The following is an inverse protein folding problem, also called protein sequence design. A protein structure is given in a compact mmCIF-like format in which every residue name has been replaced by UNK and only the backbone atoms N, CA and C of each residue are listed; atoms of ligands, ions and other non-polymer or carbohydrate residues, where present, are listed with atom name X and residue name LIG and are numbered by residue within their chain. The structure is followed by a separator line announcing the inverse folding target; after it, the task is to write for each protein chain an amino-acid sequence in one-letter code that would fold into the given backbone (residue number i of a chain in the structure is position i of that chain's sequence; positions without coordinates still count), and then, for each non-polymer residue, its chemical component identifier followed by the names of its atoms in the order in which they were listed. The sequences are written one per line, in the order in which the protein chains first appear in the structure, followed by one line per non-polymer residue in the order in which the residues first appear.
data_IF_415395628742
#
_entry.id   IF_415395628742
#
_cell.length_a   1.000
_cell.length_b   1.000
_cell.length_c   1.000
_cell.angle_alpha   90.00
_cell.angle_beta   90.00
_cell.angle_gamma   90.00
#
_symmetry.space_group_name_H-M   'P 1'
#
loop_
_entity.id
_entity.type
_entity.pdbx_description
1 polymer ?
#
# COMPACT_ATOMS: atom_id res chain seq x y z
N UNK A 1 21.92 34.17 1.78
CA UNK A 1 21.04 34.06 0.37
C UNK A 1 19.49 33.78 0.81
N UNK A 2 19.00 35.39 1.34
CA UNK A 2 17.58 35.03 1.39
C UNK A 2 16.42 35.40 0.06
N UNK A 3 15.84 34.53 -0.11
CA UNK A 3 14.88 34.15 -1.22
C UNK A 3 13.73 33.43 -0.69
N UNK A 4 12.78 33.93 -1.59
CA UNK A 4 11.48 33.84 -1.22
C UNK A 4 11.36 32.26 -1.39
N UNK A 5 11.69 31.26 -2.53
CA UNK A 5 11.69 29.87 -2.90
C UNK A 5 12.19 29.21 -1.72
N UNK A 6 13.55 29.50 -1.34
CA UNK A 6 14.12 28.82 -0.02
C UNK A 6 13.05 28.76 1.24
N UNK A 7 12.48 29.85 1.16
CA UNK A 7 12.02 30.19 2.83
C UNK A 7 10.32 29.06 2.41
N UNK A 8 9.96 29.07 1.19
CA UNK A 8 8.98 27.90 0.69
C UNK A 8 9.36 26.55 0.58
N UNK A 9 10.49 26.15 0.07
CA UNK A 9 11.06 24.99 0.56
C UNK A 9 11.23 24.57 1.99
N UNK A 10 11.51 25.29 2.74
CA UNK A 10 11.64 25.00 4.38
C UNK A 10 11.01 24.82 4.90
N UNK A 11 9.75 25.69 4.48
CA UNK A 11 8.57 25.49 5.40
C UNK A 11 7.13 25.72 4.31
N UNK A 12 7.03 24.92 3.89
CA UNK A 12 5.93 25.08 2.18
C UNK A 12 4.19 25.37 2.82
N UNK A 13 4.27 25.17 4.45
CA UNK A 13 3.21 24.99 4.44
C UNK A 13 3.12 25.35 6.58
N UNK A 14 1.82 26.14 6.98
CA UNK A 14 2.14 26.15 8.54
C UNK A 14 1.76 24.99 8.88
N UNK A 15 1.48 23.58 8.48
CA UNK A 15 1.33 22.52 9.52
C UNK A 15 2.88 21.50 8.54
N UNK A 16 3.96 21.79 8.02
CA UNK A 16 4.83 20.92 7.48
C UNK A 16 5.43 21.43 7.19
N UNK A 17 7.05 21.03 7.79
CA UNK A 17 8.49 21.13 7.65
C UNK A 17 8.66 20.59 5.99
N UNK A 18 9.68 21.61 5.60
CA UNK A 18 9.96 21.06 4.19
C UNK A 18 10.74 19.98 3.83
N UNK A 19 11.50 19.04 5.29
CA UNK A 19 11.55 17.88 4.75
C UNK A 19 10.37 16.61 5.35
N UNK A 20 9.40 16.89 5.80
CA UNK A 20 7.74 16.07 6.18
C UNK A 20 7.03 16.53 4.58
N UNK A 21 7.27 17.61 4.08
CA UNK A 21 6.70 17.73 2.80
C UNK A 21 7.06 16.34 1.48
N UNK A 22 8.68 16.79 1.60
CA UNK A 22 9.53 15.99 0.54
C UNK A 22 9.20 14.68 0.61
N UNK A 23 9.24 14.36 1.97
CA UNK A 23 9.01 13.01 2.54
C UNK A 23 7.44 12.37 1.93
N UNK A 24 6.53 13.02 1.96
CA UNK A 24 5.27 12.96 1.61
C UNK A 24 5.03 12.71 0.19
N UNK A 25 5.64 13.74 -0.62
CA UNK A 25 5.93 13.83 -2.01
C UNK A 25 6.38 12.58 -2.83
N UNK A 26 7.53 11.97 -2.39
CA UNK A 26 8.13 11.16 -2.96
C UNK A 26 7.28 9.74 -2.26
N UNK A 27 7.06 9.77 -1.12
CA UNK A 27 5.86 8.44 -0.28
C UNK A 27 4.90 8.46 -2.00
N UNK A 28 4.28 9.20 -2.13
CA UNK A 28 3.22 9.74 -3.16
C UNK A 28 3.75 9.05 -4.30
N UNK A 29 4.92 9.59 -4.82
CA UNK A 29 5.28 8.94 -5.95
C UNK A 29 5.50 7.29 -6.02
N UNK A 30 5.98 6.59 -5.26
CA UNK A 30 6.34 5.67 -4.67
C UNK A 30 5.27 4.88 -4.97
N UNK A 31 4.18 5.36 -3.77
CA UNK A 31 3.10 4.34 -3.99
C UNK A 31 2.33 4.43 -5.07
N UNK A 32 1.85 5.91 -5.34
CA UNK A 32 1.31 5.83 -6.57
C UNK A 32 1.56 6.01 -7.90
N UNK A 33 2.92 6.23 -8.32
CA UNK A 33 2.99 6.85 -9.75
C UNK A 33 2.87 8.08 -9.49
N UNK A 34 2.51 8.87 -8.90
CA UNK A 34 1.49 10.13 -8.95
C UNK A 34 1.69 10.81 -7.46
N UNK A 35 2.37 11.99 -7.83
CA UNK A 35 2.42 13.48 -6.15
C UNK A 35 1.42 14.48 -6.97
N UNK A 36 0.63 15.03 -6.31
CA UNK A 36 -0.44 16.40 -6.76
C UNK A 36 0.07 17.63 -5.31
N UNK A 37 0.43 18.17 -6.16
CA UNK A 37 0.70 19.27 -4.96
C UNK A 37 0.01 20.87 -5.49
N UNK A 38 -0.57 21.05 -4.14
CA UNK A 38 -1.46 22.26 -4.51
C UNK A 38 -0.85 24.12 -4.37
N UNK A 39 -0.80 24.66 -4.80
CA UNK A 39 0.01 25.87 -5.02
C UNK A 39 -1.06 27.07 -4.59
N UNK A 40 -1.04 27.35 -3.07
CA UNK A 40 -1.44 28.75 -2.59
C UNK A 40 -1.28 29.66 -2.84
N UNK A 41 -2.14 30.47 -3.75
CA UNK A 41 -1.21 32.34 -4.34
C UNK A 41 -2.11 33.10 -3.55
N UNK A 42 -1.14 33.93 -3.71
CA UNK A 42 -1.70 35.66 -3.26
C UNK A 42 -1.23 36.68 -4.23
N UNK A 43 -1.63 36.96 -5.37
CA UNK A 43 -1.82 37.49 -6.69
C UNK A 43 -1.16 36.70 -7.11
N UNK A 44 0.40 37.15 -7.77
CA UNK A 44 1.39 36.05 -8.81
C UNK A 44 2.34 35.28 -7.86
N UNK A 45 2.48 35.87 -6.66
CA UNK A 45 3.16 34.64 -6.14
C UNK A 45 2.40 33.94 -5.04
N UNK A 46 3.46 32.31 -5.30
CA UNK A 46 2.97 31.22 -4.44
C UNK A 46 3.70 31.36 -2.98
N UNK A 47 2.63 31.34 -1.82
CA UNK A 47 2.78 30.97 -0.42
C UNK A 47 3.29 30.18 0.15
N UNK A 48 2.16 29.21 -0.41
CA UNK A 48 2.14 27.80 0.38
C UNK A 48 1.80 26.93 -0.71
N UNK A 49 2.28 25.77 -0.38
CA UNK A 49 2.51 24.21 -1.01
C UNK A 49 1.66 23.31 -0.30
N UNK A 50 0.87 22.57 -0.59
CA UNK A 50 0.24 21.39 0.07
C UNK A 50 0.37 20.60 -0.88
N UNK A 51 0.60 19.28 -0.14
CA UNK A 51 0.39 17.87 -1.01
C UNK A 51 -0.94 17.11 -0.72
N UNK A 52 -1.28 17.02 -1.99
CA UNK A 52 -3.24 15.89 -1.88
C UNK A 52 -2.65 14.57 -2.17
N UNK A 53 -3.48 13.71 -1.59
CA UNK A 53 -3.57 12.31 -1.35
C UNK A 53 -3.86 11.88 -3.11
N UNK A 54 -2.96 11.20 -3.83
CA UNK A 54 -3.37 10.38 -5.25
C UNK A 54 -4.65 9.83 -5.19
N UNK A 55 -5.10 9.10 -3.94
CA UNK A 55 -6.25 8.19 -4.09
C UNK A 55 -7.62 8.73 -4.14
N UNK A 56 -7.56 10.18 -4.19
CA UNK A 56 -8.70 11.15 -4.03
C UNK A 56 -8.45 12.51 -5.18
N UNK A 57 -7.81 12.04 -5.89
CA UNK A 57 -7.26 12.95 -7.41
C UNK A 57 -7.72 12.21 -8.08
N UNK A 58 -8.56 13.18 -9.40
CA UNK A 58 -8.91 12.74 -10.53
C UNK A 58 -8.42 13.84 -11.48
N UNK A 59 -7.92 13.36 -12.32
CA UNK A 59 -7.77 14.34 -13.20
C UNK A 59 -8.49 14.50 -14.65
N UNK A 60 -9.44 15.27 -15.15
CA UNK A 60 -10.02 15.99 -16.05
C UNK A 60 -9.42 15.36 -17.22
N UNK A 61 -9.31 14.78 -17.94
CA UNK A 61 -8.77 14.96 -19.68
C UNK A 61 -9.42 15.65 -20.64
N UNK A 62 -8.66 16.27 -21.43
CA UNK A 62 -9.06 16.67 -22.82
C UNK A 62 -8.45 16.25 -23.79
N UNK A 63 -9.37 16.07 -25.01
CA UNK A 63 -8.88 15.88 -26.61
C UNK A 63 -7.39 16.55 -27.05
N UNK A 64 -6.68 17.42 -26.13
CA UNK A 64 -5.32 18.22 -26.69
C UNK A 64 -4.44 17.47 -26.15
N UNK A 65 -4.57 16.65 -25.28
CA UNK A 65 -3.27 15.96 -24.62
C UNK A 65 -3.29 16.10 -23.67
N UNK A 66 -3.95 17.99 -22.85
CA UNK A 66 -3.07 18.44 -21.55
C UNK A 66 -4.96 18.08 -20.68
N UNK A 67 -4.87 18.00 -19.42
CA UNK A 67 -5.52 17.72 -18.46
C UNK A 67 -6.54 19.37 -18.79
N UNK A 68 -7.84 19.33 -18.39
CA UNK A 68 -8.45 20.21 -18.69
C UNK A 68 -8.87 20.93 -17.00
N UNK A 69 -8.20 19.88 -16.16
CA UNK A 69 -8.59 19.76 -14.12
C UNK A 69 -8.27 19.21 -13.58
N UNK A 70 -8.36 19.18 -12.69
CA UNK A 70 -8.05 18.10 -11.55
C UNK A 70 -9.71 18.62 -10.20
N UNK A 71 -9.76 17.57 -9.99
CA UNK A 71 -11.00 17.06 -8.77
C UNK A 71 -10.21 16.44 -7.68
N UNK A 72 -10.46 16.69 -6.55
CA UNK A 72 -10.46 15.98 -5.70
C UNK A 72 -11.50 15.85 -4.56
N UNK A 73 -11.85 14.72 -4.49
CA UNK A 73 -13.18 14.19 -3.64
C UNK A 73 -12.89 13.45 -2.38
N UNK A 74 -13.34 14.21 -1.24
CA UNK A 74 -13.06 14.09 0.15
C UNK A 74 -14.53 14.37 1.16
N UNK A 75 -14.94 13.36 1.65
CA UNK A 75 -15.93 12.81 2.44
C UNK A 75 -17.31 13.59 1.34
N UNK A 76 -17.98 12.76 0.19
CA UNK A 76 -18.62 13.33 -0.57
C UNK A 76 -18.62 14.63 -1.18
N UNK A 77 -17.62 15.47 -0.54
CA UNK A 77 -17.70 16.53 -1.25
C UNK A 77 -16.10 16.40 -2.53
N UNK A 78 -16.75 17.72 -3.23
CA UNK A 78 -15.70 17.74 -4.73
C UNK A 78 -14.89 18.56 -4.99
N UNK A 79 -14.00 19.23 -4.91
CA UNK A 79 -13.25 20.07 -5.05
C UNK A 79 -12.72 20.60 -6.59
N UNK A 80 -13.04 21.25 -7.31
CA UNK A 80 -12.51 20.95 -8.81
C UNK A 80 -11.42 22.28 -9.42
N UNK A 81 -10.27 22.26 -9.75
CA UNK A 81 -9.16 22.81 -10.00
C UNK A 81 -8.92 23.32 -11.55
N UNK A 82 -9.52 24.39 -12.09
CA UNK A 82 -9.51 23.57 -13.74
C UNK A 82 -8.27 24.35 -14.57
N UNK A 83 -7.70 24.10 -15.28
CA UNK A 83 -6.44 24.64 -15.96
C UNK A 83 -6.57 25.26 -16.87
N UNK A 84 -6.09 26.65 -17.32
CA UNK A 84 -6.52 27.49 -18.26
C UNK A 84 -6.01 26.86 -19.89
N UNK A 85 -7.28 27.50 -20.64
CA UNK A 85 -7.28 26.80 -22.01
C UNK A 85 -6.27 27.30 -22.86
N UNK A 86 -5.25 28.49 -22.28
CA UNK A 86 -4.07 29.17 -23.31
C UNK A 86 -2.83 28.19 -22.65
N UNK A 87 -2.52 28.64 -21.62
CA UNK A 87 -1.60 28.21 -20.80
C UNK A 87 -1.38 27.06 -20.34
N UNK A 88 -2.34 26.23 -20.38
CA UNK A 88 -2.34 24.76 -19.21
C UNK A 88 -2.17 25.09 -17.98
N UNK A 89 -2.28 25.79 -17.35
CA UNK A 89 -1.29 25.74 -15.78
C UNK A 89 -2.74 26.00 -15.12
N UNK A 90 -2.49 25.29 -14.00
CA UNK A 90 -3.57 24.98 -12.96
C UNK A 90 -2.57 25.04 -11.69
N UNK A 91 -3.46 25.78 -10.72
CA UNK A 91 -3.00 25.54 -9.00
C UNK A 91 -2.88 24.06 -8.84
N UNK A 92 -2.81 23.18 -9.21
CA UNK A 92 -2.37 21.90 -9.00
C UNK A 92 -1.60 21.28 -10.04
N UNK A 93 -0.22 21.35 -9.41
CA UNK A 93 0.81 20.56 -10.49
C UNK A 93 1.05 19.14 -10.11
N UNK A 94 1.15 18.20 -11.42
CA UNK A 94 1.05 17.18 -11.36
C UNK A 94 2.07 16.72 -11.29
N UNK A 95 3.15 15.64 -10.54
CA UNK A 95 3.87 15.42 -11.05
C UNK A 95 3.97 13.43 -11.13
N UNK A 96 4.39 12.87 -12.11
CA UNK A 96 3.96 11.08 -12.31
C UNK A 96 5.42 10.79 -12.86
N UNK A 97 5.29 9.89 -12.52
CA UNK A 97 6.40 8.75 -13.35
C UNK A 97 5.62 8.08 -14.69
N UNK A 98 6.86 7.84 -15.50
CA UNK A 98 6.60 7.34 -16.64
C UNK A 98 5.47 6.20 -16.71
N UNK A 99 4.57 6.17 -17.50
CA UNK A 99 3.65 5.37 -17.37
C UNK A 99 3.60 5.18 -19.09
N UNK A 100 3.47 3.78 -19.69
CA UNK A 100 3.87 3.58 -21.25
C UNK A 100 1.99 2.86 -21.15
N UNK A 101 0.87 2.86 -20.63
CA UNK A 101 0.30 2.13 -20.71
C UNK A 101 -0.77 3.82 -20.27
N UNK A 102 -0.58 4.35 -19.88
CA UNK A 102 -1.96 5.62 -19.51
C UNK A 102 -1.00 7.00 -19.82
N UNK A 103 -2.21 7.67 -20.66
CA UNK A 103 -1.50 9.23 -20.78
C UNK A 103 -1.63 10.34 -19.75
N UNK A 104 -2.31 9.70 -18.45
CA UNK A 104 -3.17 10.85 -17.60
C UNK A 104 -2.60 10.21 -15.95
N UNK A 105 -1.92 9.05 -15.99
CA UNK A 105 -1.79 8.82 -14.25
C UNK A 105 0.19 8.04 -14.73
N UNK A 106 0.38 8.36 -13.75
CA UNK A 106 2.07 7.94 -13.55
C UNK A 106 1.58 6.33 -13.03
N UNK A 107 2.76 5.12 -13.41
CA UNK A 107 3.09 3.47 -12.94
C UNK A 107 4.04 3.79 -11.78
N UNK A 108 3.34 2.96 -10.40
CA UNK A 108 4.05 3.00 -9.61
C UNK A 108 5.28 2.19 -9.56
N UNK A 109 6.52 2.06 -9.26
CA UNK A 109 7.13 1.52 -8.51
C UNK A 109 6.91 -0.29 -8.25
N UNK A 110 5.88 0.17 -7.19
CA UNK A 110 5.02 -0.95 -6.31
C UNK A 110 4.28 -1.73 -7.44
N UNK A 111 3.68 -1.05 -7.78
CA UNK A 111 2.36 -1.76 -8.52
C UNK A 111 3.24 -2.73 -9.93
N UNK A 112 4.05 -1.89 -10.29
CA UNK A 112 5.50 -2.62 -11.42
C UNK A 112 6.10 -3.90 -10.77
N UNK A 113 6.17 -4.39 -9.65
CA UNK A 113 6.58 -4.88 -8.33
C UNK A 113 5.31 -5.87 -8.21
N UNK A 114 4.42 -5.34 -8.17
CA UNK A 114 3.32 -6.24 -7.46
C UNK A 114 3.42 -7.85 -7.26
N UNK A 115 3.34 -8.22 -8.56
CA UNK A 115 3.66 -10.26 -8.53
C UNK A 115 4.86 -10.52 -7.60
N UNK A 116 5.80 -9.74 -7.24
CA UNK A 116 6.88 -10.33 -6.88
C UNK A 116 7.00 -10.02 -5.31
N UNK A 117 5.80 -8.76 -4.70
CA UNK A 117 5.84 -8.47 -3.83
C UNK A 117 4.51 -9.83 -2.86
N UNK A 118 3.59 -9.97 -3.84
CA UNK A 118 2.77 -11.01 -3.59
C UNK A 118 3.35 -12.25 -3.42
N UNK A 119 4.18 -12.52 -3.79
CA UNK A 119 5.04 -14.07 -3.98
C UNK A 119 5.87 -13.70 -2.93
N UNK A 120 6.17 -12.88 -2.33
CA UNK A 120 7.13 -13.00 -0.94
C UNK A 120 6.06 -12.91 -0.23
N UNK A 121 5.03 -12.08 0.06
CA UNK A 121 3.95 -12.34 1.30
C UNK A 121 3.03 -13.44 1.46
N UNK A 122 2.97 -14.43 0.28
CA UNK A 122 2.82 -15.61 0.19
C UNK A 122 3.83 -16.85 0.63
N UNK A 123 4.68 -16.42 0.58
CA UNK A 123 6.31 -17.25 0.92
C UNK A 123 6.21 -16.98 2.26
N UNK A 124 6.53 -15.56 2.80
CA UNK A 124 6.31 -15.43 4.40
C UNK A 124 4.96 -15.74 5.12
N UNK A 125 4.00 -15.95 4.70
CA UNK A 125 2.84 -16.81 5.05
C UNK A 125 3.07 -18.08 5.54
N UNK A 126 3.23 -18.89 4.36
CA UNK A 126 3.32 -20.46 4.43
C UNK A 126 4.87 -21.11 5.33
N UNK A 127 5.88 -19.70 5.22
CA UNK A 127 6.72 -19.96 6.32
C UNK A 127 6.69 -19.84 7.75
N UNK A 128 5.55 -18.65 7.97
CA UNK A 128 4.77 -18.97 9.09
C UNK A 128 4.07 -19.89 9.54
N UNK A 129 3.59 -20.37 8.95
CA UNK A 129 2.69 -21.91 8.91
C UNK A 129 3.70 -23.09 9.24
N UNK A 130 4.96 -23.01 8.68
CA UNK A 130 5.26 -24.42 8.54
C UNK A 130 5.90 -24.23 10.33
N UNK A 131 6.70 -22.61 10.42
CA UNK A 131 7.33 -22.62 12.20
C UNK A 131 6.32 -23.03 12.92
N UNK A 132 5.03 -22.51 12.84
CA UNK A 132 3.89 -22.89 13.85
C UNK A 132 3.71 -24.23 14.13
N UNK A 133 3.93 -24.76 13.03
CA UNK A 133 3.43 -26.30 12.51
C UNK A 133 4.90 -27.16 12.74
N UNK A 134 5.95 -26.81 13.66
CA UNK A 134 7.17 -27.16 14.06
C UNK A 134 7.82 -27.39 12.60
N UNK A 135 7.80 -27.16 11.39
CA UNK A 135 8.67 -27.32 9.96
C UNK A 135 8.67 -28.49 9.65
N UNK A 136 7.59 -29.43 10.42
CA UNK A 136 7.39 -30.95 9.78
C UNK A 136 6.07 -31.36 9.66
N UNK A 137 6.40 -31.86 8.39
CA UNK A 137 5.00 -32.45 7.90
C UNK A 137 4.52 -33.65 9.27
N UNK A 138 3.78 -33.40 10.03
CA UNK A 138 2.83 -34.33 10.68
C UNK A 138 2.69 -35.38 10.37
N UNK A 139 2.97 -36.67 10.77
CA UNK A 139 2.95 -37.86 10.57
C UNK A 139 1.62 -38.36 10.30
N UNK A 140 1.62 -39.16 9.49
CA UNK A 140 0.01 -39.83 9.26
C UNK A 140 -0.28 -40.90 10.31
N UNK A 141 -1.45 -40.41 10.98
CA UNK A 141 -1.91 -41.34 12.08
C UNK A 141 -3.11 -42.76 11.31
N UNK A 142 -2.18 -43.58 10.84
CA UNK A 142 -3.08 -44.67 10.58
C UNK A 142 -3.37 -45.41 11.42
N UNK A 143 -4.75 -46.04 11.55
CA UNK A 143 -5.55 -46.90 12.73
C UNK A 143 -5.59 -47.87 11.92
N UNK A 144 -4.94 -49.10 12.57
CA UNK A 144 -5.47 -50.27 11.83
C UNK A 144 -6.63 -50.99 12.90
N UNK A 145 -7.90 -51.25 12.56
CA UNK A 145 -8.70 -52.08 12.95
C UNK A 145 -10.23 -52.01 12.30
N UNK A 146 -10.98 -53.07 12.45
CA UNK A 146 -12.46 -53.78 11.66
C UNK A 146 -13.10 -52.27 11.58
N UNK A 147 -13.10 -51.65 12.50
CA UNK A 147 -14.08 -49.96 13.11
C UNK A 147 -13.99 -49.00 12.50
N UNK A 148 -14.94 -47.96 11.92
CA UNK A 148 -14.53 -46.73 12.04
C UNK A 148 -14.52 -46.26 13.00
N UNK A 149 -14.19 -45.26 13.65
CA UNK A 149 -13.60 -44.51 14.85
C UNK A 149 -15.00 -43.51 14.27
N UNK A 150 -16.54 -43.48 15.87
CA UNK A 150 -17.01 -42.62 16.23
C UNK A 150 -16.43 -40.73 15.81
N UNK A 151 -17.15 -40.24 15.05
CA UNK A 151 -16.95 -38.59 15.09
C UNK A 151 -16.43 -37.99 16.16
N UNK A 152 -16.99 -38.80 17.49
CA UNK A 152 -16.56 -37.86 18.91
C UNK A 152 -15.04 -37.95 19.08
N UNK A 153 -14.80 -39.15 18.65
CA UNK A 153 -13.55 -39.91 19.22
C UNK A 153 -12.28 -39.20 18.18
N UNK A 154 -12.58 -39.26 17.18
CA UNK A 154 -11.66 -38.54 15.96
C UNK A 154 -11.47 -37.33 16.22
N UNK A 155 -12.47 -36.38 16.35
CA UNK A 155 -12.59 -35.05 17.02
C UNK A 155 -11.74 -34.56 18.09
N UNK A 156 -11.88 -35.30 19.27
CA UNK A 156 -11.16 -35.54 20.85
C UNK A 156 -9.71 -35.93 20.28
N UNK A 157 -9.43 -36.87 19.57
CA UNK A 157 -7.95 -36.58 19.15
C UNK A 157 -7.01 -36.02 18.09
N UNK A 158 -7.93 -35.53 17.26
CA UNK A 158 -7.47 -34.20 16.72
C UNK A 158 -7.29 -33.34 17.34
N UNK A 159 -8.55 -32.78 18.47
CA UNK A 159 -7.89 -31.31 19.81
C UNK A 159 -6.88 -32.10 20.26
N UNK A 160 -6.34 -32.38 20.89
CA UNK A 160 -5.34 -33.40 21.30
C UNK A 160 -3.79 -33.25 20.64
N UNK A 161 -3.98 -33.88 19.83
CA UNK A 161 -2.81 -33.41 18.64
C UNK A 161 -2.58 -31.76 18.26
N UNK A 162 -3.92 -31.41 18.35
CA UNK A 162 -3.92 -29.68 18.06
C UNK A 162 -2.50 -29.28 19.02
N UNK A 163 -3.49 -29.62 20.04
CA UNK A 163 -3.23 -28.77 21.81
C UNK A 163 -1.92 -29.30 21.74
N UNK A 164 -1.36 -30.39 21.63
CA UNK A 164 0.22 -31.14 22.17
C UNK A 164 1.42 -30.89 21.20
N UNK A 165 0.95 -31.01 19.99
CA UNK A 165 1.68 -31.20 18.87
C UNK A 165 2.28 -30.06 17.97
N UNK A 166 1.01 -29.33 18.04
CA UNK A 166 1.40 -28.11 16.98
C UNK A 166 1.38 -26.32 17.58
N UNK A 167 2.02 -25.39 16.90
CA UNK A 167 2.57 -24.47 16.99
C UNK A 167 4.27 -24.37 17.63
N UNK A 168 4.74 -23.39 17.83
CA UNK A 168 6.27 -23.23 17.72
C UNK A 168 6.70 -23.79 19.18
N UNK A 169 5.69 -23.46 20.17
CA UNK A 169 6.19 -23.62 21.40
C UNK A 169 6.02 -25.37 22.10
N UNK A 170 5.69 -25.82 21.04
CA UNK A 170 5.65 -27.31 21.21
C UNK A 170 6.28 -28.15 20.17
N UNK A 171 7.19 -27.47 19.15
CA UNK A 171 8.47 -28.13 18.10
C UNK A 171 9.23 -28.34 19.14
N UNK A 172 9.26 -30.12 18.79
CA UNK A 172 10.73 -30.79 18.79
C UNK A 172 9.63 -32.06 20.15
N UNK A 173 8.60 -32.06 20.57
CA UNK A 173 8.59 -32.81 21.42
C UNK A 173 8.09 -33.91 21.14
N UNK A 174 9.16 -35.17 21.62
CA UNK A 174 8.60 -36.68 21.80
C UNK A 174 7.29 -36.85 21.48
N UNK A 175 6.48 -37.81 20.76
CA UNK A 175 5.48 -38.50 20.85
C UNK A 175 5.21 -39.57 21.89
N UNK A 176 4.99 -39.91 22.65
CA UNK A 176 4.55 -40.68 24.18
C UNK A 176 3.62 -41.65 22.88
N UNK A 177 3.93 -42.96 22.55
CA UNK A 177 3.30 -44.56 22.34
C UNK A 177 3.11 -45.11 23.57
N UNK A 178 2.12 -45.50 24.06
CA UNK A 178 2.01 -46.51 24.60
C UNK A 178 1.43 -47.58 23.59
N UNK A 179 2.14 -48.56 24.10
CA UNK A 179 2.39 -50.11 23.01
C UNK A 179 1.52 -51.07 23.83
#
# INVERSE_FOLDING_TARGET
IDHEVLKLINRPNPMQSGAQYIQAKIGYLLLSGNGYEERVKVGQSVRELYQLRPDRMKVLPSDNGFPRGYVYEMNGRKHQWDADEQTHDSDIRHIRMFNPLDDWYGLSPVEASAYSIDQHNEAMTWMQALLQNSARPSGALVMTGDGSMGDEVFNRLKAQMDEQYTGSKNAGRPMLLEG
#
